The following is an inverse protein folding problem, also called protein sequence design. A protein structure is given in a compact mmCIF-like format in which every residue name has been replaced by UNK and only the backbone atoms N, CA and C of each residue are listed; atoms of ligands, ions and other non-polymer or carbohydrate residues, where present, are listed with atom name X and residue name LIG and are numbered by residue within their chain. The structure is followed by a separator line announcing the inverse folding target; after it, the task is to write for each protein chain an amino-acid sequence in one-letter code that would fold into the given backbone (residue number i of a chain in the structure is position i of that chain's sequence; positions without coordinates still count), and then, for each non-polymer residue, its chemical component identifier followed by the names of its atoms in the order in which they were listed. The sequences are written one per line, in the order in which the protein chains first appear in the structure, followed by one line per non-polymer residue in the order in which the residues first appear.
data_IF_817624968657
#
_entry.id   IF_817624968657
#
_cell.length_a   1.000
_cell.length_b   1.000
_cell.length_c   1.000
_cell.angle_alpha   90.00
_cell.angle_beta   90.00
_cell.angle_gamma   90.00
#
_symmetry.space_group_name_H-M   'P 1'
#
loop_
_entity.id
_entity.type
_entity.pdbx_description
1 polymer ?
#
# COMPACT_ATOMS: atom_id res chain seq x y z
N UNK A 1 14.09 -7.31 -25.91
CA UNK A 1 12.73 -7.58 -26.07
C UNK A 1 11.98 -8.24 -25.10
N UNK A 2 10.84 -7.89 -24.67
CA UNK A 2 10.02 -8.20 -23.50
C UNK A 2 9.35 -9.47 -23.78
N UNK A 3 9.16 -10.57 -22.95
CA UNK A 3 8.88 -12.28 -23.37
C UNK A 3 7.28 -11.95 -22.87
N UNK A 4 6.72 -11.40 -22.95
CA UNK A 4 5.02 -11.15 -22.97
C UNK A 4 4.83 -10.17 -24.12
N UNK A 5 3.48 -10.59 -25.37
CA UNK A 5 2.41 -10.15 -25.70
C UNK A 5 2.32 -8.52 -25.17
N UNK A 6 2.28 -7.35 -26.04
CA UNK A 6 2.41 -5.92 -25.45
C UNK A 6 0.99 -5.54 -26.66
N UNK A 7 -0.01 -4.78 -25.93
CA UNK A 7 -1.15 -4.07 -26.66
C UNK A 7 -0.59 -2.55 -27.63
N UNK A 8 -0.81 -2.47 -28.55
CA UNK A 8 -0.47 -1.93 -29.74
C UNK A 8 -0.96 -0.19 -29.32
N UNK A 9 -1.58 -0.31 -28.13
CA UNK A 9 -2.20 1.26 -27.55
C UNK A 9 -0.45 1.67 -26.71
N UNK A 10 0.12 1.13 -26.00
CA UNK A 10 1.44 1.31 -25.70
C UNK A 10 2.50 1.62 -26.37
N UNK A 11 2.29 1.42 -27.48
CA UNK A 11 3.50 1.25 -28.81
C UNK A 11 3.88 2.86 -28.80
N UNK A 12 3.28 3.86 -28.92
CA UNK A 12 3.82 5.11 -28.54
C UNK A 12 4.03 6.05 -27.44
N UNK A 13 3.73 5.34 -26.32
CA UNK A 13 4.42 5.38 -25.02
C UNK A 13 6.01 4.54 -25.00
N UNK A 14 5.65 3.05 -25.10
CA UNK A 14 6.84 2.57 -24.79
C UNK A 14 8.52 3.10 -26.02
N UNK A 15 8.28 3.11 -26.76
CA UNK A 15 8.94 3.72 -28.49
C UNK A 15 9.00 4.83 -28.32
N UNK A 16 8.52 5.73 -27.27
CA UNK A 16 8.99 7.19 -28.04
C UNK A 16 10.73 7.88 -28.21
N UNK A 17 10.78 8.02 -29.36
CA UNK A 17 11.97 8.51 -30.14
C UNK A 17 12.43 7.44 -31.21
N UNK A 18 11.24 6.33 -31.53
CA UNK A 18 11.93 4.90 -32.55
C UNK A 18 11.05 5.20 -33.49
N UNK A 19 11.09 5.33 -34.88
CA UNK A 19 10.60 6.09 -36.08
C UNK A 19 9.89 4.61 -37.12
N UNK A 20 10.26 3.58 -36.29
CA UNK A 20 10.19 2.47 -36.86
C UNK A 20 8.49 1.71 -36.90
N UNK A 21 7.49 2.18 -37.70
CA UNK A 21 6.00 1.17 -37.42
C UNK A 21 5.96 0.38 -37.73
N UNK A 22 6.56 -0.53 -38.45
CA UNK A 22 6.59 -2.18 -38.57
C UNK A 22 7.17 -2.50 -37.22
N UNK A 23 8.12 -2.08 -36.12
CA UNK A 23 8.37 -2.59 -34.97
C UNK A 23 7.56 -2.90 -33.95
N UNK A 24 7.26 -4.52 -33.71
CA UNK A 24 6.40 -4.77 -32.23
C UNK A 24 6.89 -4.24 -31.87
N UNK A 25 5.51 -4.27 -30.54
CA UNK A 25 5.37 -3.66 -29.33
C UNK A 25 6.28 -4.12 -27.84
N UNK A 26 6.55 -5.46 -28.15
CA UNK A 26 7.61 -6.02 -27.39
C UNK A 26 8.79 -5.51 -27.42
N UNK A 27 9.27 -4.51 -28.47
CA UNK A 27 10.36 -4.22 -27.89
C UNK A 27 10.11 -2.72 -27.50
N UNK A 28 11.25 -2.05 -26.44
CA UNK A 28 11.16 -0.75 -25.54
C UNK A 28 12.37 -0.05 -26.08
N UNK A 29 12.14 1.39 -25.66
CA UNK A 29 12.96 2.02 -26.09
C UNK A 29 13.83 1.98 -23.99
N UNK A 30 14.90 2.23 -24.30
CA UNK A 30 15.96 2.43 -22.96
C UNK A 30 15.30 2.87 -22.15
N UNK A 31 14.17 4.50 -22.45
CA UNK A 31 13.76 5.06 -21.21
C UNK A 31 12.38 4.33 -20.39
N UNK A 32 11.71 3.88 -21.73
CA UNK A 32 10.72 2.39 -21.06
C UNK A 32 11.56 1.33 -20.17
N UNK A 33 12.74 1.02 -20.90
CA UNK A 33 13.45 0.02 -19.77
C UNK A 33 13.60 0.17 -18.08
N UNK A 34 14.28 1.99 -18.27
CA UNK A 34 14.55 2.18 -17.30
C UNK A 34 13.56 2.51 -15.92
N UNK A 35 12.57 2.48 -16.75
CA UNK A 35 11.20 3.15 -15.93
C UNK A 35 10.45 1.47 -15.40
N UNK A 36 10.44 0.86 -16.43
CA UNK A 36 10.52 -0.68 -15.76
C UNK A 36 11.19 -0.96 -14.48
N UNK A 37 12.73 -0.88 -14.21
CA UNK A 37 13.24 -1.31 -13.42
C UNK A 37 13.33 -0.58 -12.33
N UNK A 38 13.00 0.67 -12.55
CA UNK A 38 12.31 1.69 -11.43
C UNK A 38 11.31 0.73 -10.81
N UNK A 39 10.31 0.31 -11.15
CA UNK A 39 9.36 -0.05 -10.82
C UNK A 39 9.23 -1.38 -9.95
N UNK A 40 10.29 -1.92 -10.66
CA UNK A 40 10.45 -3.37 -10.20
C UNK A 40 11.39 -3.34 -8.89
N UNK A 41 11.84 -2.70 -8.11
CA UNK A 41 12.76 -2.25 -7.38
C UNK A 41 12.08 -2.85 -6.34
N UNK A 42 10.96 -2.30 -5.51
CA UNK A 42 10.48 -2.44 -4.49
C UNK A 42 10.43 -3.77 -3.85
N UNK A 43 10.11 -4.89 -4.90
CA UNK A 43 10.44 -5.91 -3.60
C UNK A 43 11.86 -6.75 -3.72
N UNK A 44 12.70 -6.38 -4.22
CA UNK A 44 14.14 -6.30 -3.53
C UNK A 44 14.79 -5.67 -2.53
N UNK A 45 14.57 -3.88 -2.85
CA UNK A 45 14.70 -3.42 -1.53
C UNK A 45 13.38 -3.73 -0.33
N UNK A 46 12.60 -3.79 -0.42
CA UNK A 46 11.77 -4.62 1.01
C UNK A 46 12.46 -5.65 1.64
N UNK A 47 13.34 -6.26 0.78
CA UNK A 47 13.80 -7.92 1.07
C UNK A 47 15.06 -7.33 1.65
N UNK A 48 15.75 -6.45 1.11
CA UNK A 48 17.62 -6.26 1.41
C UNK A 48 17.26 -5.51 3.02
N UNK A 49 16.35 -4.16 2.85
CA UNK A 49 16.34 -3.50 3.84
C UNK A 49 15.00 -3.29 4.72
N UNK A 50 14.07 -4.05 4.64
CA UNK A 50 12.99 -3.97 5.64
C UNK A 50 11.62 -3.18 4.83
N UNK A 51 11.02 -3.28 6.37
CA UNK A 51 9.75 -2.74 5.54
C UNK A 51 9.25 -0.73 5.96
N UNK A 52 10.73 -0.04 6.37
CA UNK A 52 10.76 1.27 6.53
C UNK A 52 12.12 1.70 5.61
N UNK A 53 12.07 1.65 4.16
CA UNK A 53 13.34 1.86 3.32
C UNK A 53 13.03 3.57 2.65
N UNK A 54 13.62 3.91 2.81
CA UNK A 54 13.64 5.48 2.34
C UNK A 54 14.35 4.97 0.60
N UNK A 55 14.28 4.40 0.36
CA UNK A 55 14.60 3.48 -1.02
C UNK A 55 13.39 3.43 -1.98
N UNK A 56 12.02 3.24 -1.02
CA UNK A 56 10.74 3.28 -1.66
C UNK A 56 10.25 4.92 -2.27
N UNK A 57 10.99 5.38 -3.17
CA UNK A 57 10.97 6.86 -3.62
C UNK A 57 9.88 6.51 -4.80
N UNK A 58 9.18 5.30 -4.81
CA UNK A 58 7.78 5.15 -5.99
C UNK A 58 6.57 5.08 -5.04
N UNK A 59 6.90 4.48 -3.69
CA UNK A 59 6.15 4.92 -2.11
C UNK A 59 5.60 6.46 -2.11
N UNK A 60 6.52 7.23 -1.93
CA UNK A 60 6.65 8.84 -2.09
C UNK A 60 5.38 8.97 -2.90
N UNK A 61 6.19 8.78 -4.38
CA UNK A 61 5.24 9.42 -5.39
C UNK A 61 3.88 9.39 -5.54
N UNK A 62 3.22 7.84 -5.12
CA UNK A 62 2.13 7.23 -4.75
C UNK A 62 1.49 8.07 -4.10
N UNK A 63 1.81 8.00 -2.94
CA UNK A 63 1.55 9.06 -0.98
C UNK A 63 1.64 10.33 -2.06
N UNK A 64 2.63 10.74 -2.57
CA UNK A 64 1.93 12.49 -2.89
C UNK A 64 0.88 12.63 -4.22
N UNK A 65 0.73 11.69 -4.30
CA UNK A 65 -0.85 11.31 -5.56
C UNK A 65 -1.81 10.95 -4.61
N UNK A 66 -1.84 10.22 -3.78
CA UNK A 66 -2.99 9.84 -2.67
C UNK A 66 -3.29 11.57 -1.76
N UNK A 67 -2.19 11.96 -1.36
CA UNK A 67 -2.09 12.96 -0.44
C UNK A 67 -2.78 13.79 -1.35
N UNK A 68 -2.68 14.13 -3.00
CA UNK A 68 -3.43 15.59 -3.80
C UNK A 68 -4.61 14.95 -3.53
N UNK A 69 -5.26 13.57 -3.36
CA UNK A 69 -6.51 13.16 -3.31
C UNK A 69 -7.05 13.39 -1.92
N UNK A 70 -6.14 13.55 -0.97
CA UNK A 70 -6.42 13.68 0.44
C UNK A 70 -6.34 15.28 1.02
N UNK A 71 -5.33 16.02 0.67
CA UNK A 71 -5.14 17.46 0.37
C UNK A 71 -6.08 18.35 0.11
N UNK A 72 -7.67 17.86 -0.51
CA UNK A 72 -8.81 18.37 0.09
C UNK A 72 -9.31 18.16 1.53
N UNK A 73 -9.10 19.23 1.86
CA UNK A 73 -8.84 19.28 3.93
C UNK A 73 -10.15 18.74 4.19
N UNK A 74 -10.20 17.48 4.59
CA UNK A 74 -11.56 16.66 5.35
C UNK A 74 -12.09 17.76 6.55
N UNK A 75 -12.90 18.56 6.47
CA UNK A 75 -13.86 19.61 7.29
C UNK A 75 -13.62 18.67 8.93
N UNK A 76 -12.49 19.45 9.84
CA UNK A 76 -12.66 18.86 10.68
C UNK A 76 -13.51 18.43 11.64
N UNK A 77 -14.35 19.31 11.35
CA UNK A 77 -15.94 19.33 11.80
C UNK A 77 -16.42 18.09 11.58
N UNK A 78 -16.39 17.58 10.26
CA UNK A 78 -17.34 16.97 10.03
C UNK A 78 -16.60 15.35 10.09
N UNK A 79 -15.60 15.16 10.40
CA UNK A 79 -15.00 14.13 10.56
C UNK A 79 -15.33 13.79 12.69
N UNK A 80 -15.08 14.94 13.25
CA UNK A 80 -15.40 14.92 14.63
C UNK A 80 -16.94 14.80 15.05
N UNK A 81 -17.85 14.91 13.81
CA UNK A 81 -19.42 15.04 14.10
C UNK A 81 -19.31 13.16 13.56
N UNK A 82 -18.95 12.69 12.47
CA UNK A 82 -18.86 11.12 12.41
C UNK A 82 -18.05 10.46 13.06
N UNK A 83 -17.22 11.11 14.32
CA UNK A 83 -16.60 9.81 15.12
C UNK A 83 -17.91 10.01 16.56
N UNK A 84 -18.43 11.21 16.60
CA UNK A 84 -19.34 11.17 17.82
C UNK A 84 -20.68 10.37 17.67
N UNK A 85 -21.21 10.35 16.33
CA UNK A 85 -22.03 9.59 15.95
C UNK A 85 -22.16 7.94 16.67
N UNK A 86 -20.36 7.63 15.45
CA UNK A 86 -20.34 6.59 16.25
C UNK A 86 -20.24 5.85 17.36
N UNK A 87 -19.88 6.59 18.11
CA UNK A 87 -19.23 6.63 19.46
C UNK A 87 -21.38 6.54 20.40
N UNK A 88 -21.99 7.27 19.99
CA UNK A 88 -23.15 7.17 20.50
C UNK A 88 -24.06 5.50 20.67
N UNK A 89 -23.63 4.54 19.37
CA UNK A 89 -23.84 3.28 19.22
C UNK A 89 -23.04 2.56 19.95
N UNK A 90 -22.08 2.72 20.46
CA UNK A 90 -21.50 1.72 21.37
C UNK A 90 -22.04 1.48 22.80
N UNK A 91 -21.85 0.51 23.18
CA UNK A 91 -22.57 -0.21 24.68
C UNK A 91 -21.77 -0.43 25.37
N UNK A 92 -21.27 0.04 26.67
CA UNK A 92 -20.68 0.20 27.85
C UNK A 92 -20.44 -1.40 28.10
N UNK A 93 -19.05 -2.11 27.64
CA UNK A 93 -19.18 -3.29 28.07
C UNK A 93 -17.82 -3.16 29.13
N UNK A 94 -18.75 -4.07 30.30
CA UNK A 94 -18.26 -4.03 31.51
C UNK A 94 -16.89 -5.24 31.47
N UNK A 95 -15.70 -5.54 31.41
CA UNK A 95 -14.22 -6.13 31.12
C UNK A 95 -14.72 -6.99 32.11
N UNK A 96 -14.65 -6.65 33.91
CA UNK A 96 -14.51 -7.34 34.62
C UNK A 96 -15.48 -7.52 35.34
N UNK A 97 -16.96 -7.97 34.42
CA UNK A 97 -18.30 -8.04 35.05
C UNK A 97 -18.58 -9.59 35.50
N UNK A 98 -17.64 -10.78 34.77
CA UNK A 98 -17.19 -12.30 34.88
C UNK A 98 -15.98 -12.44 35.29
N UNK A 99 -14.88 -11.90 35.98
CA UNK A 99 -13.52 -11.97 36.21
C UNK A 99 -13.40 -13.15 37.13
N UNK A 100 -13.85 -13.25 38.30
CA UNK A 100 -14.03 -14.07 39.15
C UNK A 100 -14.43 -15.58 38.77
N UNK A 101 -14.91 -15.91 37.51
CA UNK A 101 -15.73 -17.07 37.26
C UNK A 101 -14.73 -17.45 36.18
N UNK A 102 -14.15 -16.37 36.06
CA UNK A 102 -13.26 -16.87 34.17
C UNK A 102 -11.33 -17.21 35.06
N UNK A 103 -11.37 -16.31 36.45
CA UNK A 103 -10.35 -16.73 36.95
C UNK A 103 -10.23 -18.48 37.56
N UNK A 104 -11.46 -18.43 38.28
CA UNK A 104 -11.83 -19.86 39.20
C UNK A 104 -11.78 -20.88 38.20
N UNK A 105 -12.37 -20.58 36.79
CA UNK A 105 -12.33 -21.93 36.11
C UNK A 105 -11.13 -22.13 35.01
N UNK A 106 -10.33 -20.92 35.14
CA UNK A 106 -8.73 -21.22 34.85
C UNK A 106 -7.78 -22.13 35.74
N UNK A 107 -6.95 -23.13 34.92
CA UNK A 107 -6.16 -24.23 35.93
C UNK A 107 -4.85 -23.10 36.69
N UNK A 108 -4.67 -23.28 37.72
CA UNK A 108 -3.92 -22.16 38.08
C UNK A 108 -2.36 -22.13 37.59
N UNK A 109 -1.61 -21.53 36.97
CA UNK A 109 -0.50 -21.48 36.20
C UNK A 109 1.12 -21.70 37.17
N UNK A 110 1.16 -23.42 37.64
CA UNK A 110 2.02 -23.59 38.75
C UNK A 110 3.07 -23.58 38.07
N UNK A 111 4.08 -22.17 37.92
CA UNK A 111 5.69 -22.62 37.06
C UNK A 111 6.47 -22.90 38.33
N UNK A 112 6.68 -24.55 37.79
CA UNK A 112 7.77 -25.11 38.90
C UNK A 112 8.69 -24.74 38.64
N UNK A 113 9.29 -24.43 39.30
CA UNK A 113 10.91 -23.67 40.11
C UNK A 113 11.82 -24.61 39.16
#
# INVERSE_FOLDING_TARGET
KVPFPLTYRFKPMLQRGVELATLDASWLSSVSWYAINIFGQRGVNNLLLGENNAADQTKMMQDQMNMAAVSMPQDSSKAFKAEREGLLVVDHQWAFKNIENDVISQRPYFRSR
#
